data_IF_103224237562
#
_entry.id   IF_103224237562
#
_cell.length_a   1.000
_cell.length_b   1.000
_cell.length_c   1.000
_cell.angle_alpha   90.00
_cell.angle_beta   90.00
_cell.angle_gamma   90.00
#
_symmetry.space_group_name_H-M   'P 1'
#
loop_
_entity.id
_entity.type
_entity.pdbx_description
1 polymer ?
#
# COMPACT_ATOMS: atom_id res chain seq x y z
N UNK A 1 71.14 49.48 -6.82
CA UNK A 1 70.01 48.50 -6.05
C UNK A 1 68.64 49.35 -6.01
N UNK A 2 67.62 48.89 -6.79
CA UNK A 2 66.19 49.89 -6.23
C UNK A 2 65.55 48.57 -5.41
N UNK A 3 64.11 49.18 -4.88
CA UNK A 3 63.55 47.98 -3.83
C UNK A 3 62.29 47.75 -4.78
N UNK A 4 62.74 46.54 -4.46
CA UNK A 4 61.10 45.51 -4.90
C UNK A 4 59.67 45.82 -4.28
N UNK A 5 59.02 46.50 -5.21
CA UNK A 5 57.70 46.52 -4.64
C UNK A 5 56.75 45.85 -5.20
N UNK A 6 56.26 44.88 -4.06
CA UNK A 6 54.85 44.08 -4.36
C UNK A 6 53.74 44.57 -3.85
N UNK A 7 52.60 44.49 -5.27
CA UNK A 7 51.84 45.28 -4.89
C UNK A 7 50.58 44.38 -4.37
N UNK A 8 49.87 43.47 -3.45
CA UNK A 8 48.84 42.40 -3.56
C UNK A 8 47.72 43.00 -4.25
N UNK A 9 46.85 42.79 -5.31
CA UNK A 9 46.62 42.93 -5.91
C UNK A 9 45.27 42.36 -5.13
N UNK A 10 43.79 43.01 -4.64
CA UNK A 10 42.89 42.03 -3.80
C UNK A 10 41.95 41.37 -4.59
N UNK A 11 41.90 40.80 -5.59
CA UNK A 11 41.15 39.84 -5.63
C UNK A 11 40.41 39.18 -5.36
N UNK A 12 40.65 39.15 -4.00
CA UNK A 12 40.06 38.13 -3.15
C UNK A 12 39.54 38.87 -2.12
N UNK A 13 38.28 39.91 -2.73
CA UNK A 13 37.17 40.59 -1.74
C UNK A 13 36.40 39.21 -1.66
N UNK A 14 36.72 38.53 0.13
CA UNK A 14 35.60 37.73 0.49
C UNK A 14 34.62 38.19 0.00
N UNK A 15 33.77 37.59 -1.00
CA UNK A 15 32.50 37.29 -1.39
C UNK A 15 31.62 37.46 0.16
N UNK A 16 30.68 38.56 0.84
CA UNK A 16 30.40 38.93 2.10
C UNK A 16 29.41 37.57 1.93
N UNK A 17 30.25 36.32 2.65
CA UNK A 17 28.92 35.18 2.82
C UNK A 17 28.53 35.82 4.36
N UNK A 18 27.21 36.04 3.90
CA UNK A 18 25.91 36.73 5.08
C UNK A 18 26.12 35.14 5.82
N UNK A 19 26.30 35.26 6.92
CA UNK A 19 26.25 34.36 8.07
C UNK A 19 24.82 34.02 8.08
N UNK A 20 24.47 32.64 7.98
CA UNK A 20 23.07 32.10 8.20
C UNK A 20 22.51 32.13 9.25
N UNK A 21 21.22 32.03 9.70
CA UNK A 21 20.41 32.11 10.64
C UNK A 21 20.92 31.74 11.86
N UNK A 22 21.59 30.32 11.57
CA UNK A 22 22.25 29.47 12.48
C UNK A 22 23.59 29.95 13.00
N UNK A 23 24.04 30.51 12.11
CA UNK A 23 25.70 30.82 12.30
C UNK A 23 25.28 32.05 13.23
N UNK A 24 24.70 33.33 13.15
CA UNK A 24 24.17 34.35 13.66
C UNK A 24 23.65 33.95 15.12
N UNK A 25 22.93 33.08 15.52
CA UNK A 25 22.47 32.62 16.88
C UNK A 25 23.49 32.02 17.77
N UNK A 26 24.70 31.40 16.60
CA UNK A 26 25.81 30.79 17.39
C UNK A 26 26.67 31.69 17.96
N UNK A 27 26.88 33.17 16.99
CA UNK A 27 27.72 34.39 17.39
C UNK A 27 26.71 35.24 18.47
N UNK A 28 25.76 35.25 18.58
CA UNK A 28 24.66 35.68 19.46
C UNK A 28 24.99 35.44 20.88
N UNK A 29 24.83 33.58 21.13
CA UNK A 29 24.72 32.86 22.14
C UNK A 29 25.91 33.41 23.27
N UNK A 30 27.08 34.07 22.83
CA UNK A 30 28.13 34.37 24.25
C UNK A 30 28.80 33.47 24.48
N UNK A 31 28.79 31.90 23.71
CA UNK A 31 29.41 30.62 24.34
C UNK A 31 30.45 30.13 23.18
N UNK A 32 31.37 29.76 23.58
CA UNK A 32 32.55 29.27 22.82
C UNK A 32 31.97 27.80 22.54
N UNK A 33 31.66 26.96 20.72
CA UNK A 33 31.37 26.88 20.41
C UNK A 33 32.57 24.99 20.86
N UNK A 34 31.94 24.26 21.54
CA UNK A 34 32.85 23.27 22.36
C UNK A 34 33.77 22.30 20.45
N UNK A 35 34.74 21.85 20.56
CA UNK A 35 35.09 21.18 19.54
C UNK A 35 34.17 19.34 19.39
N UNK A 36 33.35 18.85 20.64
CA UNK A 36 32.48 17.76 20.91
C UNK A 36 31.18 18.60 20.19
N UNK A 37 30.49 19.68 20.19
CA UNK A 37 29.10 20.44 19.99
C UNK A 37 29.35 20.11 18.30
N UNK A 38 30.42 20.17 17.62
CA UNK A 38 30.69 20.37 16.34
C UNK A 38 31.00 18.61 16.05
N UNK A 39 31.26 17.95 16.23
CA UNK A 39 31.49 16.38 16.16
C UNK A 39 30.23 16.07 16.07
N UNK A 40 29.14 16.34 17.15
CA UNK A 40 27.80 15.85 16.85
C UNK A 40 26.80 16.64 16.38
N UNK A 41 26.79 17.51 15.65
CA UNK A 41 26.26 18.23 14.58
C UNK A 41 26.82 17.20 13.31
N UNK A 42 28.07 17.49 13.02
CA UNK A 42 28.26 16.78 11.93
C UNK A 42 27.80 15.55 11.33
N UNK A 43 27.68 14.35 12.52
CA UNK A 43 27.29 12.66 13.00
C UNK A 43 25.49 13.30 12.89
N UNK A 44 24.95 14.36 13.34
CA UNK A 44 23.51 14.50 13.43
C UNK A 44 23.09 14.64 11.68
N UNK A 45 24.16 15.18 10.73
CA UNK A 45 23.71 15.70 9.74
C UNK A 45 23.88 14.59 8.45
N UNK A 46 24.98 13.51 9.09
CA UNK A 46 25.30 12.43 8.28
C UNK A 46 24.38 11.00 9.25
N UNK A 47 23.85 11.09 10.02
CA UNK A 47 23.00 10.39 10.33
C UNK A 47 21.73 10.31 9.61
N UNK A 48 21.26 12.06 9.29
CA UNK A 48 19.89 12.48 8.32
C UNK A 48 19.99 11.83 6.97
N UNK A 49 21.16 12.23 6.47
CA UNK A 49 21.45 11.49 5.17
C UNK A 49 21.21 10.48 4.98
N UNK A 50 22.07 9.27 5.66
CA UNK A 50 22.19 7.67 6.18
C UNK A 50 20.73 7.64 5.64
N UNK A 51 19.47 7.84 6.99
CA UNK A 51 18.32 7.66 7.27
C UNK A 51 17.25 7.59 6.13
N UNK A 52 17.92 7.86 4.75
CA UNK A 52 16.75 9.04 3.73
C UNK A 52 17.00 7.18 2.70
N UNK A 53 17.49 6.23 2.86
CA UNK A 53 18.16 5.58 1.61
C UNK A 53 17.94 4.48 1.17
N UNK A 54 17.28 3.39 2.28
CA UNK A 54 16.80 2.10 1.71
C UNK A 54 15.75 1.58 2.25
N UNK A 55 14.88 0.83 1.63
CA UNK A 55 13.67 0.19 1.87
C UNK A 55 12.58 0.87 2.29
N UNK A 56 12.47 1.98 2.75
CA UNK A 56 11.05 2.67 3.05
C UNK A 56 10.87 3.89 2.19
N UNK A 57 11.85 4.47 1.09
CA UNK A 57 11.54 5.11 0.16
C UNK A 57 10.24 5.03 -0.69
N UNK A 58 10.51 3.83 -1.90
CA UNK A 58 9.58 3.58 -2.66
C UNK A 58 8.17 3.26 -2.36
N UNK A 59 7.59 2.75 -1.31
CA UNK A 59 6.58 3.01 -0.56
C UNK A 59 5.77 4.07 0.35
N UNK A 60 6.75 5.03 0.41
CA UNK A 60 6.97 6.42 1.25
C UNK A 60 6.41 7.73 -0.33
N UNK A 61 7.36 7.49 -1.09
CA UNK A 61 6.90 7.78 -2.10
C UNK A 61 5.86 7.48 -3.17
N UNK A 62 5.34 6.13 -3.12
CA UNK A 62 4.37 6.06 -3.82
C UNK A 62 2.74 6.90 -3.29
N UNK A 63 2.97 6.93 -1.55
CA UNK A 63 2.33 7.42 -0.74
C UNK A 63 1.87 8.54 -0.74
N UNK A 64 2.89 9.83 -1.41
CA UNK A 64 3.10 10.71 -1.37
C UNK A 64 3.00 11.14 -2.89
N UNK A 65 3.04 10.19 -3.87
CA UNK A 65 2.53 10.25 -5.34
C UNK A 65 1.35 9.98 -5.49
N UNK A 66 -0.30 10.38 -5.39
CA UNK A 66 -1.09 10.24 -5.99
C UNK A 66 -1.19 10.09 -7.47
N UNK A 67 -0.40 10.50 -7.73
CA UNK A 67 -0.59 10.35 -9.44
C UNK A 67 -0.19 8.90 -10.07
N UNK A 68 1.12 8.64 -9.47
CA UNK A 68 1.85 7.37 -9.52
C UNK A 68 1.30 6.03 -8.83
N UNK A 69 0.33 6.31 -7.91
CA UNK A 69 -0.59 5.30 -6.88
C UNK A 69 -2.13 4.97 -7.79
N UNK A 70 -2.86 6.66 -7.94
CA UNK A 70 -4.06 6.32 -9.69
C UNK A 70 -3.52 5.84 -10.33
N UNK A 71 -2.16 5.95 -11.01
CA UNK A 71 -2.13 5.46 -12.36
C UNK A 71 -2.06 3.58 -12.46
N UNK A 72 -1.02 3.27 -11.26
CA UNK A 72 -1.13 2.37 -10.69
C UNK A 72 -2.15 0.96 -10.94
N UNK A 73 -3.16 1.75 -9.67
CA UNK A 73 -4.39 1.36 -9.45
C UNK A 73 -5.50 0.76 -10.40
N UNK A 74 -5.24 1.71 -11.40
CA UNK A 74 -6.03 2.50 -12.66
C UNK A 74 -6.04 1.29 -13.80
N UNK A 75 -4.69 1.30 -14.33
CA UNK A 75 -3.96 0.50 -15.18
C UNK A 75 -4.57 -0.30 -16.03
N UNK A 76 -5.47 -1.48 -15.04
CA UNK A 76 -5.92 -2.28 -15.66
C UNK A 76 -7.63 -2.15 -16.37
N UNK A 77 -7.82 -0.67 -15.92
CA UNK A 77 -9.27 0.02 -16.56
C UNK A 77 -8.63 1.00 -18.01
N UNK A 78 -7.47 1.50 -17.80
CA UNK A 78 -6.83 2.30 -19.34
C UNK A 78 -6.55 1.10 -19.86
N UNK A 79 -5.68 0.06 -19.95
CA UNK A 79 -5.30 -1.00 -20.46
C UNK A 79 -6.96 -1.70 -21.46
N UNK A 80 -7.54 -1.75 -20.51
CA UNK A 80 -9.11 -2.93 -21.36
C UNK A 80 -9.52 -1.90 -22.08
N UNK A 81 -9.91 -0.15 -22.22
CA UNK A 81 -10.72 0.54 -22.62
C UNK A 81 -10.04 0.44 -24.01
N UNK A 82 -8.53 0.92 -24.02
CA UNK A 82 -8.48 1.16 -25.59
C UNK A 82 -7.55 -0.07 -26.64
N UNK A 83 -8.70 -1.51 -26.26
CA UNK A 83 -8.07 -2.87 -27.07
C UNK A 83 -7.15 -2.94 -27.17
N UNK A 84 -6.68 -4.20 -25.92
CA UNK A 84 -5.40 -4.91 -25.70
C UNK A 84 -5.25 -5.70 -27.24
N UNK A 85 -3.86 -5.07 -27.88
CA UNK A 85 -3.04 -5.33 -28.55
C UNK A 85 -1.53 -4.93 -28.27
N UNK A 86 -1.46 -3.53 -27.79
CA UNK A 86 0.05 -3.32 -27.41
C UNK A 86 0.61 -2.93 -26.13
N UNK A 87 1.56 -2.91 -26.33
CA UNK A 87 2.63 -2.91 -25.23
C UNK A 87 2.56 -2.05 -24.52
N UNK A 88 2.69 -2.11 -22.75
CA UNK A 88 2.36 -0.86 -21.73
C UNK A 88 3.02 0.45 -22.21
N UNK A 89 4.03 0.61 -22.92
CA UNK A 89 4.87 1.38 -23.90
C UNK A 89 4.00 2.53 -24.70
N UNK A 90 2.93 1.70 -25.76
CA UNK A 90 2.33 2.52 -26.22
C UNK A 90 1.42 3.27 -24.97
N UNK A 91 0.44 2.59 -24.19
CA UNK A 91 -0.13 2.87 -23.21
C UNK A 91 0.18 4.40 -22.61
N UNK A 92 1.21 4.33 -22.61
CA UNK A 92 2.81 5.77 -22.09
C UNK A 92 2.28 6.44 -22.11
N UNK A 93 2.87 6.26 -23.94
CA UNK A 93 3.29 7.64 -24.79
C UNK A 93 1.41 8.13 -25.58
N UNK A 94 0.95 7.61 -25.44
CA UNK A 94 -1.01 7.69 -25.58
C UNK A 94 -1.45 8.31 -24.21
N UNK A 95 -1.26 8.15 -23.13
CA UNK A 95 -1.84 8.74 -21.93
C UNK A 95 -0.52 10.29 -22.04
N UNK A 96 0.12 10.49 -22.36
CA UNK A 96 1.34 11.40 -22.21
C UNK A 96 0.73 12.83 -22.94
N UNK A 97 0.14 12.64 -23.95
CA UNK A 97 -1.05 13.70 -24.92
C UNK A 97 -2.17 13.68 -23.84
N UNK A 98 -2.52 13.03 -23.19
CA UNK A 98 -4.07 13.28 -22.80
C UNK A 98 -3.70 13.01 -21.20
N UNK A 99 -4.04 14.20 -20.14
CA UNK A 99 -4.06 14.19 -18.57
C UNK A 99 -5.45 13.96 -18.16
N UNK A 100 -6.34 13.30 -18.90
CA UNK A 100 -7.57 12.81 -18.07
C UNK A 100 -8.12 11.55 -19.22
N UNK A 101 -8.26 10.38 -18.51
CA UNK A 101 -9.21 9.34 -19.20
C UNK A 101 -10.50 10.07 -19.97
N UNK A 102 -10.45 9.22 -21.06
CA UNK A 102 -11.47 9.77 -21.77
C UNK A 102 -13.07 9.05 -21.70
N UNK A 103 -14.33 9.07 -21.98
CA UNK A 103 -15.38 8.22 -21.70
C UNK A 103 -16.03 7.05 -20.73
N UNK A 104 -15.71 5.87 -21.15
CA UNK A 104 -15.97 5.10 -20.02
C UNK A 104 -14.88 4.34 -19.35
N UNK A 105 -13.49 4.96 -19.57
CA UNK A 105 -12.28 4.84 -19.03
C UNK A 105 -12.70 5.71 -18.06
N UNK A 106 -12.66 6.91 -18.49
CA UNK A 106 -12.95 8.12 -17.33
C UNK A 106 -13.93 7.72 -16.29
N UNK A 107 -15.38 7.07 -16.53
CA UNK A 107 -16.40 6.94 -15.55
C UNK A 107 -15.64 5.99 -14.46
N UNK A 108 -15.21 4.79 -14.94
CA UNK A 108 -14.01 3.76 -14.08
C UNK A 108 -13.86 4.01 -13.57
N UNK A 109 -12.95 4.94 -13.69
CA UNK A 109 -11.45 5.26 -13.24
C UNK A 109 -12.24 6.32 -12.18
N UNK A 110 -12.81 7.24 -12.09
CA UNK A 110 -13.42 7.94 -11.38
C UNK A 110 -14.78 6.88 -10.30
N UNK A 111 -15.41 6.31 -10.76
CA UNK A 111 -15.80 5.47 -9.41
C UNK A 111 -14.93 4.52 -8.61
N UNK A 112 -13.57 4.41 -9.55
CA UNK A 112 -12.69 3.36 -8.41
C UNK A 112 -12.23 4.45 -7.20
N UNK A 113 -11.90 5.98 -7.75
CA UNK A 113 -11.62 6.57 -6.59
C UNK A 113 -12.44 6.78 -6.05
N UNK A 114 -13.41 7.46 -5.94
CA UNK A 114 -14.22 7.07 -4.70
C UNK A 114 -14.69 6.49 -4.12
N UNK A 115 -14.69 5.09 -4.84
CA UNK A 115 -14.85 3.74 -4.30
C UNK A 115 -13.85 3.59 -2.82
N UNK A 116 -12.33 3.96 -3.48
CA UNK A 116 -11.21 3.97 -2.70
C UNK A 116 -11.40 5.07 -1.60
N UNK A 117 -11.90 6.40 -1.69
CA UNK A 117 -11.64 6.90 -0.46
C UNK A 117 -12.72 6.68 0.30
N UNK A 118 -14.60 6.01 -0.28
CA UNK A 118 -15.13 6.01 0.25
C UNK A 118 -14.83 4.99 1.54
N UNK A 119 -14.21 4.09 0.98
CA UNK A 119 -14.35 2.52 1.61
C UNK A 119 -13.25 2.93 3.16
N UNK A 120 -12.77 4.06 3.25
CA UNK A 120 -12.14 4.56 4.55
C UNK A 120 -12.71 5.09 5.31
N UNK A 121 -14.01 6.04 5.11
CA UNK A 121 -14.96 6.45 5.95
C UNK A 121 -16.64 5.78 6.13
N UNK A 122 -16.89 5.01 5.01
CA UNK A 122 -18.14 4.85 4.92
C UNK A 122 -18.40 3.15 5.66
N UNK A 123 -19.78 3.22 5.57
CA UNK A 123 -20.23 1.57 6.31
C UNK A 123 -19.63 0.39 5.60
N UNK A 124 -18.85 0.33 5.01
CA UNK A 124 -17.90 -0.88 4.08
C UNK A 124 -18.85 -1.77 3.29
N UNK A 125 -20.35 -1.30 3.07
CA UNK A 125 -20.99 -2.00 2.34
C UNK A 125 -21.02 -1.62 0.91
N UNK A 126 -20.48 -2.27 0.20
CA UNK A 126 -20.83 -1.93 -1.12
C UNK A 126 -22.49 -2.50 -1.73
N UNK A 127 -22.79 -1.38 -2.13
CA UNK A 127 -24.71 -1.95 -2.82
C UNK A 127 -24.25 -2.44 -4.32
N UNK A 128 -24.21 -3.85 -4.44
CA UNK A 128 -24.56 -4.00 -5.98
C UNK A 128 -25.74 -3.86 -6.50
N UNK A 129 -25.59 -3.97 -7.85
CA UNK A 129 -26.51 -3.45 -8.72
C UNK A 129 -27.88 -4.59 -8.52
N UNK A 130 -29.30 -4.32 -8.56
CA UNK A 130 -30.29 -5.22 -8.36
C UNK A 130 -30.58 -6.05 -9.65
N UNK A 131 -30.02 -7.73 -9.23
CA UNK A 131 -30.41 -8.65 -10.56
C UNK A 131 -30.92 -9.51 -9.63
N UNK A 132 -32.10 -9.95 -10.88
CA UNK A 132 -32.57 -11.52 -10.62
C UNK A 132 -31.31 -12.52 -9.94
N UNK A 133 -32.06 -13.30 -9.32
CA UNK A 133 -31.17 -14.66 -8.85
C UNK A 133 -30.24 -15.52 -9.67
N UNK A 134 -31.28 -15.53 -10.77
CA UNK A 134 -31.10 -16.70 -12.04
C UNK A 134 -29.59 -15.66 -12.77
N UNK A 135 -29.74 -14.65 -13.11
CA UNK A 135 -28.73 -14.08 -14.41
C UNK A 135 -27.86 -13.50 -13.46
N UNK A 136 -27.76 -13.50 -11.85
CA UNK A 136 -27.04 -13.20 -11.30
C UNK A 136 -25.79 -14.59 -10.98
N UNK A 137 -26.57 -16.03 -10.88
CA UNK A 137 -26.05 -16.92 -10.70
C UNK A 137 -25.07 -17.42 -11.75
N UNK A 138 -25.64 -17.39 -12.98
CA UNK A 138 -25.37 -17.32 -14.70
C UNK A 138 -24.06 -16.92 -14.66
N UNK A 139 -24.28 -15.20 -14.27
CA UNK A 139 -22.47 -14.61 -14.37
C UNK A 139 -21.74 -15.16 -13.47
N UNK A 140 -22.03 -14.95 -12.63
CA UNK A 140 -20.93 -15.75 -11.44
C UNK A 140 -20.41 -17.10 -11.79
N UNK A 141 -21.21 -17.73 -12.66
CA UNK A 141 -20.78 -19.18 -13.09
C UNK A 141 -19.75 -19.14 -14.39
N UNK A 142 -20.62 -17.94 -15.25
CA UNK A 142 -19.38 -17.77 -16.21
C UNK A 142 -18.24 -17.39 -16.04
N UNK A 143 -18.28 -15.94 -15.20
CA UNK A 143 -17.34 -15.76 -15.04
C UNK A 143 -15.67 -16.44 -14.26
N UNK A 144 -16.47 -17.54 -13.14
CA UNK A 144 -16.08 -18.41 -12.79
C UNK A 144 -15.18 -19.37 -13.57
N UNK A 145 -16.02 -19.93 -14.59
CA UNK A 145 -15.61 -20.45 -15.70
C UNK A 145 -14.44 -19.94 -16.58
N UNK A 146 -14.61 -18.72 -16.76
CA UNK A 146 -13.36 -18.02 -17.35
C UNK A 146 -11.90 -17.47 -16.59
N UNK A 147 -12.09 -17.18 -15.31
CA UNK A 147 -10.93 -17.33 -14.38
C UNK A 147 -10.32 -18.75 -14.58
N UNK A 148 -11.42 -20.08 -14.62
CA UNK A 148 -10.77 -21.15 -14.19
C UNK A 148 -9.62 -21.42 -15.45
N UNK A 149 -10.39 -20.97 -16.63
CA UNK A 149 -9.77 -21.62 -18.25
C UNK A 149 -8.19 -20.45 -17.84
N UNK A 150 -8.58 -18.86 -17.36
CA UNK A 150 -7.43 -18.06 -17.72
C UNK A 150 -6.13 -18.76 -16.81
N UNK A 151 -6.40 -19.22 -15.45
CA UNK A 151 -5.45 -19.97 -14.32
C UNK A 151 -5.24 -21.14 -14.65
N UNK A 152 -5.93 -22.09 -15.72
CA UNK A 152 -4.80 -23.21 -16.03
C UNK A 152 -4.43 -23.34 -17.39
N UNK A 153 -4.29 -22.41 -18.46
CA UNK A 153 -4.11 -22.09 -19.47
C UNK A 153 -2.37 -21.38 -18.58
N UNK A 154 -2.42 -20.59 -18.06
CA UNK A 154 -1.11 -19.46 -17.42
C UNK A 154 -0.43 -20.98 -16.81
N UNK A 155 -1.23 -21.63 -15.84
CA UNK A 155 -0.59 -22.99 -15.17
C UNK A 155 0.31 -23.96 -16.55
N UNK A 156 -0.47 -24.05 -17.08
CA UNK A 156 -0.23 -24.95 -18.28
C UNK A 156 1.37 -24.14 -19.32
N UNK A 157 1.35 -23.21 -19.56
CA UNK A 157 2.06 -22.29 -20.08
C UNK A 157 3.27 -21.80 -18.55
N UNK A 158 3.16 -22.26 -18.14
CA UNK A 158 4.54 -21.93 -16.64
C UNK A 158 4.38 -20.50 -16.34
N UNK A 159 2.96 -19.37 -16.65
CA UNK A 159 3.22 -17.61 -16.64
C UNK A 159 3.19 -18.14 -15.04
N UNK A 160 3.47 -16.98 -14.27
CA UNK A 160 3.30 -16.55 -12.95
C UNK A 160 2.60 -15.72 -12.94
N UNK A 161 1.26 -16.30 -12.35
CA UNK A 161 0.14 -15.34 -11.70
C UNK A 161 -0.21 -14.34 -11.06
N UNK A 162 -0.18 -13.44 -10.45
CA UNK A 162 -0.31 -12.42 -9.43
C UNK A 162 -1.55 -12.94 -8.60
N UNK A 163 -1.14 -13.26 -7.08
CA UNK A 163 -2.06 -13.40 -6.21
C UNK A 163 -2.93 -12.98 -5.42
N UNK A 164 -4.08 -13.49 -5.61
CA UNK A 164 -5.86 -13.54 -5.01
C UNK A 164 -6.27 -13.96 -3.50
N UNK A 165 -7.10 -12.98 -2.75
CA UNK A 165 -7.54 -13.31 -1.42
C UNK A 165 -8.50 -14.57 -1.84
N UNK A 166 -8.33 -15.67 -0.58
CA UNK A 166 -9.65 -16.47 -1.23
C UNK A 166 -10.73 -15.99 -1.06
N UNK A 167 -11.31 -16.60 -1.71
CA UNK A 167 -12.92 -16.08 -2.13
C UNK A 167 -13.16 -15.15 -3.22
N UNK A 168 -11.93 -14.11 -3.42
CA UNK A 168 -12.15 -13.39 -4.31
C UNK A 168 -12.04 -13.93 -5.74
N UNK A 169 -12.77 -13.12 -6.55
CA UNK A 169 -12.74 -13.46 -7.52
C UNK A 169 -10.92 -12.43 -8.17
N UNK A 170 -10.92 -12.97 -9.57
CA UNK A 170 -9.16 -12.75 -10.35
C UNK A 170 -10.17 -11.67 -11.24
N UNK A 171 -9.54 -10.52 -11.05
CA UNK A 171 -9.91 -9.08 -12.32
C UNK A 171 -9.43 -9.80 -13.43
N UNK A 172 -10.11 -9.70 -14.39
CA UNK A 172 -9.70 -9.84 -15.65
C UNK A 172 -10.60 -9.10 -16.75
N UNK A 173 -9.71 -9.08 -17.57
CA UNK A 173 -10.67 -7.37 -18.72
C UNK A 173 -12.26 -7.63 -18.80
N UNK A 174 -12.61 -6.59 -18.38
CA UNK A 174 -13.81 -6.01 -18.97
C UNK A 174 -14.09 -5.44 -19.80
N UNK A 175 -14.78 -5.67 -20.83
CA UNK A 175 -15.15 -4.11 -21.60
C UNK A 175 -16.44 -3.57 -21.66
N UNK A 176 -17.31 -3.98 -20.57
CA UNK A 176 -18.31 -3.13 -19.99
C UNK A 176 -18.74 -1.78 -20.02
N UNK A 177 -19.19 -1.08 -19.69
CA UNK A 177 -19.43 0.22 -19.46
C UNK A 177 -19.23 -0.13 -18.07
N UNK A 178 -20.12 -0.60 -17.44
CA UNK A 178 -20.23 -1.13 -15.92
C UNK A 178 -19.02 -2.00 -15.72
N UNK A 179 -18.08 -1.69 -14.30
CA UNK A 179 -17.37 -3.21 -14.04
C UNK A 179 -18.31 -4.08 -13.82
N UNK A 180 -17.90 -5.37 -13.62
CA UNK A 180 -18.52 -6.30 -13.80
C UNK A 180 -18.55 -6.89 -12.17
N UNK A 181 -17.82 -6.42 -11.26
CA UNK A 181 -17.97 -6.57 -10.22
C UNK A 181 -19.02 -5.68 -8.95
N UNK A 182 -19.54 -4.74 -10.04
CA UNK A 182 -21.00 -3.78 -9.42
C UNK A 182 -22.39 -4.99 -9.25
N UNK A 183 -22.29 -6.19 -10.40
CA UNK A 183 -23.23 -6.70 -10.81
C UNK A 183 -23.14 -8.19 -9.56
N UNK A 184 -21.77 -8.53 -10.27
CA UNK A 184 -21.48 -9.69 -9.20
C UNK A 184 -20.67 -9.77 -7.74
N UNK A 185 -20.18 -8.37 -7.05
CA UNK A 185 -19.00 -8.19 -6.10
C UNK A 185 -17.70 -8.38 -6.29
N UNK A 186 -16.87 -7.93 -5.87
CA UNK A 186 -15.09 -8.65 -6.13
C UNK A 186 -14.72 -10.07 -5.67
N UNK A 187 -16.04 -10.74 -5.21
CA UNK A 187 -16.08 -12.09 -4.86
C UNK A 187 -17.03 -12.59 -4.13
N UNK A 188 -17.28 -14.17 -3.91
CA UNK A 188 -18.31 -14.65 -2.63
C UNK A 188 -18.17 -14.60 -1.24
N UNK A 189 -19.24 -13.86 -0.94
CA UNK A 189 -18.86 -13.44 0.35
C UNK A 189 -19.61 -14.50 1.73
N UNK A 190 -18.64 -15.33 1.69
CA UNK A 190 -18.94 -16.40 2.95
C UNK A 190 -18.98 -15.51 4.33
N UNK A 191 -19.73 -16.23 5.14
CA UNK A 191 -19.59 -15.50 6.65
C UNK A 191 -18.48 -16.47 7.02
N UNK A 192 -18.13 -15.23 7.89
CA UNK A 192 -16.89 -15.93 8.73
C UNK A 192 -17.43 -16.52 10.24
N UNK A 193 -17.76 -17.98 9.96
CA UNK A 193 -18.33 -18.21 10.90
C UNK A 193 -17.45 -19.25 12.11
N UNK A 194 -17.40 -18.88 12.73
CA UNK A 194 -16.49 -19.81 14.20
C UNK A 194 -17.39 -21.14 14.10
N UNK A 195 -16.67 -22.32 14.62
CA UNK A 195 -16.91 -23.72 14.79
C UNK A 195 -17.53 -23.56 15.57
N UNK A 196 -18.28 -23.98 15.76
CA UNK A 196 -19.54 -24.31 17.25
C UNK A 196 -18.74 -25.35 17.84
N UNK A 197 -18.51 -24.68 19.17
CA UNK A 197 -17.30 -25.49 20.74
C UNK A 197 -18.12 -26.46 21.24
N UNK A 198 -19.66 -26.48 20.98
CA UNK A 198 -20.53 -26.76 21.91
C UNK A 198 -20.60 -26.70 23.71
N UNK A 199 -20.74 -27.17 24.30
CA UNK A 199 -21.21 -26.74 25.25
C UNK A 199 -20.37 -27.03 26.19
N UNK A 200 -19.25 -26.15 27.36
CA UNK A 200 -18.32 -26.52 28.19
C UNK A 200 -19.13 -27.10 29.19
N UNK A 201 -18.70 -28.49 29.31
CA UNK A 201 -19.09 -28.95 30.70
C UNK A 201 -18.28 -28.75 31.79
N UNK A 202 -17.18 -29.08 31.86
CA UNK A 202 -15.76 -29.04 32.92
C UNK A 202 -15.29 -28.04 33.36
N UNK A 203 -15.31 -27.34 34.43
CA UNK A 203 -15.11 -26.40 34.76
C UNK A 203 -13.70 -26.65 35.54
N UNK A 204 -13.24 -27.63 36.22
CA UNK A 204 -11.82 -28.14 36.75
C UNK A 204 -10.99 -28.97 36.06
N UNK A 205 -9.94 -28.28 35.87
CA UNK A 205 -8.65 -28.92 35.10
C UNK A 205 -8.60 -28.93 33.82
N UNK A 206 -7.68 -29.40 32.83
CA UNK A 206 -7.34 -28.85 31.66
C UNK A 206 -7.69 -30.84 30.71
N UNK A 207 -9.02 -30.64 29.78
CA UNK A 207 -9.14 -31.82 29.25
C UNK A 207 -7.93 -31.34 27.81
N UNK A 208 -6.90 -32.49 28.08
CA UNK A 208 -5.79 -32.68 27.19
C UNK A 208 -6.18 -34.54 26.72
N UNK A 209 -5.59 -34.85 25.93
CA UNK A 209 -5.55 -35.30 24.74
C UNK A 209 -4.89 -36.88 25.91
N UNK A 210 -4.88 -36.59 26.84
CA UNK A 210 -3.69 -37.77 27.81
C UNK A 210 -5.06 -37.84 28.96
N UNK A 211 -6.51 -37.06 28.66
CA UNK A 211 -6.78 -37.56 30.09
C UNK A 211 -7.16 -35.82 30.70
N UNK A 212 -7.72 -36.13 31.70
CA UNK A 212 -8.42 -34.68 32.76
C UNK A 212 -7.27 -34.45 33.57
N UNK A 213 -6.62 -33.26 33.19
CA UNK A 213 -5.24 -32.80 34.06
C UNK A 213 -5.74 -31.80 35.08
N UNK A 214 -5.44 -32.01 36.12
CA UNK A 214 -5.89 -31.55 37.57
C UNK A 214 -4.94 -30.55 38.08
N UNK A 215 -4.72 -29.90 38.74
CA UNK A 215 -3.35 -28.73 39.06
C UNK A 215 -3.57 -29.24 40.71
N UNK A 216 -2.49 -29.19 41.27
CA UNK A 216 -2.24 -29.37 42.77
C UNK A 216 -3.10 -28.19 43.52
N UNK A 217 -3.13 -27.54 42.46
CA UNK A 217 -4.28 -26.28 43.90
C UNK A 217 -5.47 -26.16 43.60
N UNK A 218 -5.95 -27.13 42.33
CA UNK A 218 -7.32 -27.29 42.14
C UNK A 218 -7.66 -28.50 43.19
N UNK A 219 -7.05 -29.30 43.29
CA UNK A 219 -6.70 -30.51 44.22
C UNK A 219 -7.60 -30.06 46.01
N UNK A 220 -6.27 -29.19 46.29
CA UNK A 220 -5.92 -28.41 47.64
C UNK A 220 -7.21 -27.62 47.78
N UNK A 221 -7.75 -26.82 46.75
CA UNK A 221 -8.82 -26.04 46.97
C UNK A 221 -10.34 -26.53 47.25
N UNK A 222 -10.46 -27.90 46.44
CA UNK A 222 -11.45 -28.62 46.49
C UNK A 222 -11.51 -29.47 48.00
N UNK A 223 -10.44 -29.48 48.42
CA UNK A 223 -9.74 -30.12 49.30
C UNK A 223 -10.21 -29.79 51.04
N UNK A 224 -9.76 -28.47 50.96
CA UNK A 224 -9.72 -27.59 51.94
C UNK A 224 -11.06 -26.42 51.92
N UNK A 225 -12.29 -26.97 51.07
CA UNK A 225 -13.11 -25.97 50.94
C UNK A 225 -14.28 -26.95 51.39
N UNK A 226 -14.27 -27.83 51.94
CA UNK A 226 -15.04 -28.90 52.69
C UNK A 226 -14.83 -28.84 54.23
#
# INVERSE_FOLDING_TARGET
>A
MAPLVVKFEDKYTPTKSVPTKDDKKILKSGRPITLEELKRKKKAQEEQLLKGSKSKTDEEDIKNDIALERLLSESHILADTRGSIYSGADLTLQTLDHENPVGNARVKALNSRIQKVAEVNGDGRKKLEKMPMNMRKGMIKAHVRKIEKYEREAKEAGIVLAKKKKDEFRQLGDRGVTSISTRIGKGLKKEKRIRDRGLKINSVGKSTRNGLVLSQKDIDKINRGR
#
